data_IF_415677841251
#
_entry.id   IF_415677841251
#
_cell.length_a   1.000
_cell.length_b   1.000
_cell.length_c   1.000
_cell.angle_alpha   90.00
_cell.angle_beta   90.00
_cell.angle_gamma   90.00
#
_symmetry.space_group_name_H-M   'P 1'
#
loop_
_entity.id
_entity.type
_entity.pdbx_description
1 polymer ?
#
# COMPACT_ATOMS: atom_id res chain seq x y z
N UNK A 1 -14.35 26.29 -10.19
CA UNK A 1 -14.13 27.37 -8.73
C UNK A 1 -11.83 27.56 -9.13
N UNK A 2 -11.95 28.03 -8.65
CA UNK A 2 -9.82 28.11 -8.92
C UNK A 2 -9.32 28.27 -7.76
N UNK A 3 -8.20 27.47 -7.59
CA UNK A 3 -7.10 27.41 -6.64
C UNK A 3 -6.39 29.42 -6.55
N UNK A 4 -6.46 29.85 -5.73
CA UNK A 4 -6.35 31.65 -5.53
C UNK A 4 -5.04 31.27 -5.05
N UNK A 5 -4.37 30.85 -4.20
CA UNK A 5 -3.00 30.18 -3.59
C UNK A 5 -3.06 28.81 -2.73
N UNK A 6 -1.78 28.45 -2.47
CA UNK A 6 -1.49 26.94 -2.19
C UNK A 6 0.06 27.51 -1.23
N UNK A 7 -0.28 26.60 0.02
CA UNK A 7 0.65 26.77 1.20
C UNK A 7 1.21 25.13 1.15
N UNK A 8 2.59 24.77 1.76
CA UNK A 8 2.80 23.95 1.57
C UNK A 8 3.55 23.57 3.31
N UNK A 9 3.91 22.77 4.36
CA UNK A 9 3.68 22.49 5.18
C UNK A 9 4.32 21.58 5.52
N UNK A 10 5.48 22.01 6.21
CA UNK A 10 6.46 20.00 7.10
C UNK A 10 5.37 19.29 7.98
N UNK A 11 5.03 18.28 7.33
CA UNK A 11 4.54 17.42 8.51
C UNK A 11 5.54 15.90 8.42
N UNK A 12 4.53 15.27 9.86
CA UNK A 12 5.83 13.59 9.81
C UNK A 12 4.35 12.73 9.44
N UNK A 13 5.25 11.52 8.80
CA UNK A 13 4.57 10.21 8.69
C UNK A 13 4.00 9.62 9.62
N UNK A 14 2.94 8.40 9.68
CA UNK A 14 3.15 7.48 11.15
C UNK A 14 4.13 6.49 11.03
N UNK A 15 5.08 6.75 10.59
CA UNK A 15 6.27 5.58 10.34
C UNK A 15 7.92 6.60 10.07
N UNK A 16 8.99 5.95 9.98
CA UNK A 16 10.18 6.16 9.74
C UNK A 16 10.66 6.07 8.41
N UNK A 17 11.86 6.49 7.90
CA UNK A 17 12.44 6.00 6.73
C UNK A 17 13.48 5.50 6.90
N UNK A 18 13.82 4.27 6.76
CA UNK A 18 14.95 3.22 7.02
C UNK A 18 15.93 2.94 5.66
N UNK A 19 17.08 3.18 5.61
CA UNK A 19 17.91 2.92 5.28
C UNK A 19 18.52 0.97 4.56
N UNK A 20 17.46 0.92 3.99
CA UNK A 20 17.48 -0.47 3.41
C UNK A 20 19.13 -1.31 3.08
N UNK A 21 19.68 -0.27 2.37
CA UNK A 21 21.01 -1.19 2.18
C UNK A 21 21.99 -1.00 3.61
N UNK A 22 21.92 -0.41 4.04
CA UNK A 22 23.00 -0.22 5.45
C UNK A 22 21.96 -1.29 6.29
N UNK A 23 20.84 -1.80 6.57
CA UNK A 23 20.37 -2.50 7.03
C UNK A 23 20.42 -4.11 6.92
N UNK A 24 20.50 -4.01 5.29
CA UNK A 24 20.81 -5.37 4.83
C UNK A 24 22.38 -6.01 4.37
N UNK A 25 22.93 -5.20 5.02
CA UNK A 25 24.95 -5.09 5.62
C UNK A 25 25.03 -5.40 7.06
N UNK A 26 25.41 -4.09 7.34
CA UNK A 26 26.10 -5.22 8.50
C UNK A 26 25.62 -3.83 9.92
N UNK A 27 23.82 -3.27 9.29
CA UNK A 27 23.68 -2.74 10.69
C UNK A 27 23.00 -3.37 11.97
N UNK A 28 23.15 -3.37 12.86
CA UNK A 28 22.69 -3.82 14.07
C UNK A 28 21.93 -3.24 14.71
N UNK A 29 20.40 -3.71 15.25
CA UNK A 29 19.92 -3.20 15.98
C UNK A 29 19.59 -3.10 16.88
N UNK A 30 19.64 -1.79 17.62
CA UNK A 30 19.53 -1.57 19.15
C UNK A 30 18.41 -0.96 19.77
N UNK A 31 17.01 -2.17 20.46
CA UNK A 31 15.99 -1.46 20.60
C UNK A 31 15.23 -0.90 19.37
N UNK A 32 15.10 0.15 19.28
CA UNK A 32 14.25 0.96 17.86
C UNK A 32 14.93 1.23 16.64
N UNK A 33 16.02 1.56 17.28
CA UNK A 33 17.56 2.14 16.93
C UNK A 33 18.12 1.18 16.23
N UNK A 34 18.96 1.43 14.85
CA UNK A 34 20.28 0.88 14.49
C UNK A 34 21.36 1.41 14.38
N UNK A 35 22.84 0.72 14.61
CA UNK A 35 23.73 1.10 14.82
C UNK A 35 24.41 0.59 13.63
N UNK A 36 25.50 1.83 12.58
CA UNK A 36 25.99 1.91 11.29
C UNK A 36 25.91 3.05 10.88
N UNK A 37 26.43 2.60 10.07
CA UNK A 37 26.64 3.82 8.72
C UNK A 37 25.64 3.70 7.78
N UNK A 38 25.25 4.65 7.71
CA UNK A 38 24.08 5.30 6.29
C UNK A 38 25.12 4.40 4.76
N UNK A 39 24.05 4.04 3.89
CA UNK A 39 24.21 3.22 2.75
C UNK A 39 24.04 4.31 1.62
N UNK A 40 22.33 4.37 1.41
CA UNK A 40 22.13 5.64 0.90
C UNK A 40 22.00 6.83 0.82
N UNK A 41 22.28 7.61 -0.26
CA UNK A 41 22.11 8.79 -0.30
C UNK A 41 21.25 10.07 0.56
N UNK A 42 21.53 10.87 0.96
CA UNK A 42 20.46 11.72 1.92
C UNK A 42 20.12 11.37 3.55
N UNK A 43 20.58 10.19 3.75
CA UNK A 43 20.68 9.55 4.81
C UNK A 43 21.74 10.19 5.89
N UNK A 44 20.83 10.30 6.91
CA UNK A 44 22.09 10.85 8.14
C UNK A 44 22.40 9.87 9.09
N UNK A 45 21.43 8.87 9.33
CA UNK A 45 20.98 7.84 10.25
C UNK A 45 20.63 6.66 9.20
N UNK A 46 20.30 5.78 10.01
CA UNK A 46 20.09 4.40 9.23
C UNK A 46 18.32 4.35 9.07
N UNK A 47 18.07 4.79 10.20
CA UNK A 47 16.56 5.19 10.80
C UNK A 47 16.24 6.64 11.33
N UNK A 48 15.76 7.22 10.41
CA UNK A 48 15.11 8.73 10.34
C UNK A 48 13.94 8.96 10.85
N UNK A 49 13.21 9.89 11.13
CA UNK A 49 11.46 10.40 11.19
C UNK A 49 10.87 10.28 9.89
N UNK A 50 10.15 9.39 9.58
CA UNK A 50 9.00 9.88 8.30
C UNK A 50 8.66 11.32 8.08
N UNK A 51 9.36 11.96 7.14
CA UNK A 51 8.44 13.59 6.67
C UNK A 51 7.07 13.40 5.73
N UNK A 52 7.15 14.24 5.69
CA UNK A 52 5.40 14.64 4.36
C UNK A 52 5.92 16.16 4.58
N UNK A 53 5.34 16.28 3.10
CA UNK A 53 4.42 17.47 3.17
C UNK A 53 2.78 17.77 2.75
N UNK A 54 2.23 18.60 3.75
CA UNK A 54 1.10 19.00 3.69
C UNK A 54 0.97 20.04 2.55
N UNK A 55 -0.08 19.28 1.43
CA UNK A 55 -0.11 20.91 0.34
C UNK A 55 -1.56 21.29 0.66
N UNK A 56 -1.67 22.55 0.53
CA UNK A 56 -2.81 23.25 0.95
C UNK A 56 -3.19 24.30 -0.33
N UNK A 57 -4.41 23.57 -1.27
CA UNK A 57 -5.09 24.82 -2.25
C UNK A 57 -6.07 25.32 -2.00
N UNK A 58 -5.62 26.64 -1.58
CA UNK A 58 -6.94 27.60 -1.22
C UNK A 58 -7.75 28.10 -2.31
N UNK A 59 -9.18 27.64 -2.49
CA UNK A 59 -10.19 28.02 -3.40
C UNK A 59 -10.61 29.26 -2.92
N UNK A 60 -11.10 29.95 -4.24
CA UNK A 60 -11.44 31.45 -4.16
C UNK A 60 -12.97 31.16 -3.52
N UNK A 61 -13.51 30.35 -3.19
CA UNK A 61 -14.81 30.80 -1.98
C UNK A 61 -14.64 29.94 -0.66
N UNK A 62 -12.60 30.41 -0.13
CA UNK A 62 -12.18 29.93 0.97
C UNK A 62 -12.10 28.74 1.68
N UNK A 63 -12.94 27.75 0.47
CA UNK A 63 -12.61 26.20 0.96
C UNK A 63 -11.03 25.88 0.91
N UNK A 64 -10.58 25.03 1.28
CA UNK A 64 -9.19 24.15 1.13
C UNK A 64 -8.83 22.79 0.74
N UNK A 65 -8.66 22.30 -0.21
CA UNK A 65 -8.51 20.84 -0.73
C UNK A 65 -6.94 20.57 0.81
N UNK A 66 -6.88 19.70 0.75
CA UNK A 66 -5.82 19.08 1.42
C UNK A 66 -5.43 17.98 0.20
N UNK A 67 -3.75 17.47 1.23
CA UNK A 67 -3.07 16.24 0.55
C UNK A 67 -1.75 16.37 1.41
N UNK A 68 -1.59 15.13 1.24
CA UNK A 68 0.09 15.12 1.97
C UNK A 68 1.07 14.02 0.40
N UNK A 69 2.21 14.97 0.58
CA UNK A 69 3.24 14.18 -0.13
C UNK A 69 4.11 13.09 1.02
N UNK A 70 3.80 11.86 0.97
CA UNK A 70 4.43 11.10 1.46
C UNK A 70 5.32 10.29 0.70
N UNK A 71 6.27 9.43 0.82
CA UNK A 71 7.10 8.41 0.41
C UNK A 71 7.08 7.58 0.96
N UNK A 72 7.62 6.21 0.93
CA UNK A 72 7.89 5.15 1.12
C UNK A 72 8.59 5.03 2.26
N UNK A 73 8.87 3.50 3.20
CA UNK A 73 9.62 4.20 4.12
C UNK A 73 10.68 3.25 3.52
N UNK A 74 11.38 2.60 2.34
CA UNK A 74 12.47 2.28 2.13
C UNK A 74 12.67 3.32 0.73
N UNK A 75 12.69 4.69 1.01
CA UNK A 75 13.03 5.88 -0.40
C UNK A 75 14.99 5.47 -0.85
N UNK A 76 14.83 6.03 -2.00
CA UNK A 76 16.37 5.43 -2.66
C UNK A 76 16.64 3.95 -2.59
N UNK A 77 15.89 3.10 -2.69
CA UNK A 77 16.32 1.58 -2.76
C UNK A 77 15.21 0.59 -3.84
N UNK A 78 15.58 -0.04 -4.43
CA UNK A 78 14.79 -0.70 -5.42
C UNK A 78 14.09 -0.19 -6.88
N UNK A 79 14.74 0.87 -7.22
CA UNK A 79 14.54 1.62 -7.88
C UNK A 79 13.44 2.82 -7.55
N UNK A 80 13.68 3.22 -6.38
CA UNK A 80 12.59 4.07 -5.52
C UNK A 80 13.10 5.30 -6.07
N UNK A 81 12.27 6.67 -6.11
CA UNK A 81 12.70 7.77 -5.81
C UNK A 81 13.83 8.33 -4.37
N UNK A 82 14.80 9.08 -4.38
CA UNK A 82 15.45 9.34 -3.43
C UNK A 82 14.82 9.87 -2.17
N UNK A 83 15.36 9.75 -1.23
CA UNK A 83 14.78 9.84 0.16
C UNK A 83 13.70 11.80 -0.14
N UNK A 84 12.99 11.64 0.70
CA UNK A 84 11.82 12.85 0.75
C UNK A 84 11.87 13.62 2.33
N UNK A 85 12.65 14.85 1.78
CA UNK A 85 12.88 15.67 2.88
C UNK A 85 12.55 16.57 2.72
N UNK A 86 11.34 17.04 3.76
CA UNK A 86 10.60 18.45 3.55
C UNK A 86 11.52 19.63 3.15
N UNK A 87 11.95 19.92 4.34
CA UNK A 87 12.80 21.34 4.05
C UNK A 87 13.69 21.44 2.83
N UNK A 88 14.00 20.26 1.86
CA UNK A 88 14.35 19.94 0.16
C UNK A 88 13.68 20.45 -0.62
N UNK A 89 12.49 19.74 -0.89
CA UNK A 89 11.49 19.80 -1.45
C UNK A 89 10.30 20.60 -1.55
N UNK A 90 9.95 21.54 -0.31
CA UNK A 90 9.38 23.00 0.08
C UNK A 90 10.14 23.77 -0.63
N UNK A 91 10.98 24.56 -0.68
CA UNK A 91 11.43 25.30 -1.85
C UNK A 91 11.27 25.18 -3.26
N UNK A 92 11.22 23.44 -3.33
CA UNK A 92 11.64 23.61 -5.13
C UNK A 92 9.99 23.09 -5.17
N UNK A 93 8.61 23.10 -4.53
CA UNK A 93 7.49 22.92 -4.84
C UNK A 93 6.59 24.90 -5.11
N UNK A 94 7.33 25.75 -3.60
CA UNK A 94 6.99 27.14 -3.92
C UNK A 94 7.42 27.62 -5.36
N UNK A 95 8.76 27.55 -5.78
CA UNK A 95 9.02 28.32 -7.33
C UNK A 95 8.44 27.78 -7.94
N UNK A 96 8.51 26.29 -8.29
CA UNK A 96 8.48 25.13 -9.61
C UNK A 96 6.52 24.66 -9.80
N UNK A 97 6.17 24.72 -9.14
CA UNK A 97 4.95 23.53 -8.65
C UNK A 97 3.76 24.54 -8.56
N UNK A 98 4.02 25.55 -7.40
CA UNK A 98 2.78 26.47 -6.87
C UNK A 98 2.27 27.76 -7.78
N UNK A 99 3.09 28.07 -8.78
CA UNK A 99 2.62 29.33 -10.31
C UNK A 99 2.18 27.87 -10.84
N UNK A 100 2.13 27.23 -11.20
CA UNK A 100 1.43 26.02 -12.10
C UNK A 100 -0.46 25.55 -11.27
N UNK A 101 -0.30 25.68 -10.25
CA UNK A 101 -1.20 25.46 -9.25
C UNK A 101 -2.39 26.46 -9.39
N UNK A 102 -1.80 27.55 -8.96
CA UNK A 102 -2.98 29.35 -8.97
C UNK A 102 -3.18 29.03 -10.47
N UNK A 103 -4.91 29.38 -10.37
CA UNK A 103 -5.49 29.65 -11.58
C UNK A 103 -6.07 28.30 -11.96
N UNK A 104 -6.02 27.26 -11.60
CA UNK A 104 -6.23 25.78 -11.82
C UNK A 104 -7.68 25.61 -11.66
N UNK A 105 -8.47 25.23 -12.39
CA UNK A 105 -10.58 25.19 -12.49
C UNK A 105 -9.95 23.46 -12.14
N UNK A 106 -10.44 23.35 -10.32
CA UNK A 106 -10.84 21.66 -9.82
C UNK A 106 -12.19 21.12 -9.99
N UNK A 107 -12.57 21.45 -11.53
CA UNK A 107 -13.93 21.41 -11.82
C UNK A 107 -13.90 19.61 -11.97
N UNK A 108 -12.63 19.32 -12.62
CA UNK A 108 -12.56 17.54 -13.13
C UNK A 108 -10.87 17.41 -12.89
N UNK A 109 -10.89 16.34 -12.01
CA UNK A 109 -10.43 15.67 -11.10
C UNK A 109 -9.55 14.47 -12.13
N UNK A 110 -9.92 14.44 -13.01
CA UNK A 110 -9.22 13.26 -13.98
C UNK A 110 -7.99 13.99 -14.85
N UNK A 111 -8.39 15.28 -15.13
CA UNK A 111 -7.63 15.78 -16.05
C UNK A 111 -6.69 16.82 -15.27
N UNK A 112 -6.99 16.96 -14.17
CA UNK A 112 -5.96 17.53 -13.10
C UNK A 112 -4.63 16.54 -13.17
N UNK A 113 -5.16 15.55 -12.29
CA UNK A 113 -4.45 14.20 -11.47
C UNK A 113 -3.48 13.72 -13.22
N UNK A 114 -3.90 13.56 -13.96
CA UNK A 114 -2.93 13.55 -15.22
C UNK A 114 -2.19 14.27 -15.90
N UNK A 115 -2.56 15.49 -15.43
CA UNK A 115 -1.70 16.86 -16.12
C UNK A 115 -0.30 16.77 -14.78
N UNK A 116 -0.92 16.81 -13.72
CA UNK A 116 0.19 16.95 -12.76
C UNK A 116 0.77 15.71 -12.65
N UNK A 117 0.36 14.46 -12.39
CA UNK A 117 1.10 13.26 -12.61
C UNK A 117 2.30 13.45 -13.55
N UNK A 118 2.30 13.47 -14.82
CA UNK A 118 2.94 13.48 -15.48
C UNK A 118 3.75 14.89 -15.75
N UNK A 119 3.49 15.55 -14.90
CA UNK A 119 4.63 17.00 -14.88
C UNK A 119 5.87 16.70 -15.02
N UNK A 120 6.55 17.39 -15.89
CA UNK A 120 8.18 17.60 -16.40
C UNK A 120 8.51 18.66 -15.81
N UNK A 121 9.31 18.53 -15.25
CA UNK A 121 10.59 20.27 -14.42
C UNK A 121 11.53 20.30 -14.92
N UNK A 122 12.57 21.14 -15.60
CA UNK A 122 13.73 20.73 -15.99
C UNK A 122 13.74 19.20 -16.47
N UNK A 123 13.14 18.93 -17.33
CA UNK A 123 13.77 17.40 -18.25
C UNK A 123 13.28 16.33 -16.90
N UNK A 124 12.70 16.63 -15.93
CA UNK A 124 12.41 15.32 -14.59
C UNK A 124 11.21 15.67 -14.19
N UNK A 125 10.59 14.26 -14.17
CA UNK A 125 9.03 14.47 -13.61
C UNK A 125 9.28 14.69 -11.64
N UNK A 126 8.30 15.01 -11.71
CA UNK A 126 8.00 15.12 -10.28
C UNK A 126 8.29 13.62 -9.30
N UNK A 127 9.23 13.80 -8.27
CA UNK A 127 8.94 12.98 -7.23
C UNK A 127 7.54 12.32 -6.72
N UNK A 128 7.97 10.79 -7.00
CA UNK A 128 6.31 10.06 -6.64
C UNK A 128 6.04 10.57 -5.55
N UNK A 129 6.14 10.81 -4.38
CA UNK A 129 5.59 11.41 -3.09
C UNK A 129 5.02 12.73 -3.62
N UNK A 130 5.77 13.97 -3.94
CA UNK A 130 5.13 14.77 -4.59
C UNK A 130 3.90 14.90 -5.78
N UNK A 131 3.86 13.59 -6.30
CA UNK A 131 2.33 13.83 -7.38
C UNK A 131 1.88 13.24 -6.83
N UNK A 132 1.79 12.17 -5.66
CA UNK A 132 0.84 11.76 -4.52
C UNK A 132 -0.31 12.92 -3.99
N UNK A 133 0.68 13.75 -3.34
CA UNK A 133 0.15 14.42 -2.47
C UNK A 133 -0.30 15.63 -3.30
N UNK A 134 0.16 15.78 -4.49
CA UNK A 134 -0.73 17.19 -4.90
C UNK A 134 -2.00 16.45 -5.57
N UNK A 135 -2.52 15.24 -6.11
CA UNK A 135 -3.37 14.85 -6.68
C UNK A 135 -4.32 14.74 -5.44
N UNK A 136 -3.63 14.52 -4.40
CA UNK A 136 -4.76 13.93 -3.35
C UNK A 136 -5.04 15.20 -2.89
N UNK A 137 -4.60 16.89 -2.89
CA UNK A 137 -5.24 18.49 -2.78
C UNK A 137 -6.19 18.49 -3.76
N UNK A 138 -5.32 18.02 -5.01
CA UNK A 138 -6.14 17.97 -5.76
C UNK A 138 -8.02 17.34 -5.99
N UNK A 139 -8.22 16.09 -6.03
CA UNK A 139 -8.96 15.60 -5.83
C UNK A 139 -9.49 16.14 -4.39
N UNK A 140 -9.20 16.26 -3.17
CA UNK A 140 -9.96 17.05 -2.07
C UNK A 140 -10.24 18.48 -2.63
N UNK A 141 -9.81 19.25 -3.35
CA UNK A 141 -10.72 20.42 -4.05
C UNK A 141 -11.98 20.56 -4.62
N UNK A 142 -11.54 19.41 -5.75
CA UNK A 142 -12.57 19.07 -6.55
C UNK A 142 -14.32 18.34 -5.89
N UNK A 143 -13.74 17.14 -4.63
CA UNK A 143 -14.41 16.90 -3.76
C UNK A 143 -15.57 18.34 -2.95
N UNK A 144 -14.66 19.24 -2.39
CA UNK A 144 -15.04 20.30 -1.88
C UNK A 144 -15.97 20.92 -3.34
N UNK A 145 -15.49 21.13 -3.74
CA UNK A 145 -15.78 22.43 -5.42
C UNK A 145 -17.82 21.72 -5.67
N UNK A 146 -17.32 20.60 -6.14
CA UNK A 146 -18.96 19.83 -6.34
C UNK A 146 -19.56 19.22 -5.13
N UNK A 147 -19.38 19.78 -4.23
CA UNK A 147 -19.96 19.18 -2.83
C UNK A 147 -20.16 17.41 -2.94
N UNK A 148 -18.95 16.44 -3.39
CA UNK A 148 -18.83 15.34 -3.09
C UNK A 148 -18.00 14.73 -2.36
N UNK A 149 -18.40 13.39 -1.79
CA UNK A 149 -16.98 12.90 -1.51
C UNK A 149 -15.52 12.48 -2.55
N UNK A 150 -14.59 12.17 -1.74
CA UNK A 150 -13.13 12.20 -2.45
C UNK A 150 -13.68 10.94 -3.83
N UNK A 151 -14.39 9.40 -2.80
CA UNK A 151 -15.37 8.57 -3.69
C UNK A 151 -16.14 8.36 -4.92
N UNK A 152 -17.00 9.28 -4.19
CA UNK A 152 -17.80 9.92 -5.62
C UNK A 152 -17.11 10.48 -6.96
N UNK A 153 -16.27 11.55 -6.35
CA UNK A 153 -15.38 11.98 -7.72
C UNK A 153 -14.54 11.08 -8.33
N UNK A 154 -14.32 9.91 -7.74
CA UNK A 154 -13.66 8.51 -8.28
C UNK A 154 -14.01 7.75 -9.12
N UNK A 155 -15.74 7.74 -8.45
CA UNK A 155 -16.43 6.69 -8.81
C UNK A 155 -17.25 7.51 -10.16
N UNK A 156 -17.44 8.73 -10.55
CA UNK A 156 -17.96 9.05 -11.22
C UNK A 156 -17.03 9.37 -12.56
N UNK A 157 -15.75 9.54 -12.39
CA UNK A 157 -15.09 9.90 -13.52
C UNK A 157 -13.96 9.01 -13.69
N UNK A 158 -13.77 7.72 -12.90
CA UNK A 158 -13.35 6.53 -13.50
C UNK A 158 -13.84 5.04 -13.68
N UNK A 159 -15.05 5.05 -12.85
CA UNK A 159 -15.71 4.01 -12.43
C UNK A 159 -17.59 3.97 -12.62
N UNK A 160 -17.71 5.02 -13.75
CA UNK A 160 -19.24 5.40 -14.04
C UNK A 160 -20.19 4.02 -13.71
N UNK A 161 -19.89 3.05 -14.07
CA UNK A 161 -20.91 1.82 -13.56
C UNK A 161 -20.89 1.27 -12.59
N UNK A 162 -20.10 1.30 -11.51
CA UNK A 162 -20.06 1.60 -9.95
C UNK A 162 -20.81 1.91 -9.56
N UNK A 163 -21.89 2.01 -9.69
CA UNK A 163 -23.45 2.50 -8.97
C UNK A 163 -23.15 2.89 -7.36
N UNK A 164 -22.60 1.59 -6.80
CA UNK A 164 -23.01 1.55 -5.06
C UNK A 164 -21.57 1.81 -4.74
N UNK A 165 -21.33 2.32 -3.68
CA UNK A 165 -20.18 2.07 -3.03
C UNK A 165 -20.69 1.04 -1.68
N UNK A 166 -19.73 0.29 -1.47
CA UNK A 166 -19.64 -0.42 -0.58
C UNK A 166 -18.61 -1.29 -0.33
N UNK A 167 -18.52 -1.59 1.54
CA UNK A 167 -17.30 -1.80 2.12
C UNK A 167 -16.74 -3.17 1.53
N UNK A 168 -15.78 -2.46 1.53
CA UNK A 168 -13.86 -3.79 1.11
C UNK A 168 -13.37 -4.14 2.15
N UNK A 169 -13.20 -5.78 2.06
CA UNK A 169 -12.14 -5.90 2.62
C UNK A 169 -10.62 -4.99 3.46
N UNK A 170 -10.77 -5.09 5.20
CA UNK A 170 -9.15 -4.24 5.76
C UNK A 170 -8.20 -5.45 5.73
N UNK A 171 -7.11 -5.16 5.32
CA UNK A 171 -5.91 -5.64 5.83
C UNK A 171 -4.95 -5.30 6.82
N UNK A 172 -4.96 -5.75 8.09
CA UNK A 172 -4.52 -5.16 9.02
C UNK A 172 -3.05 -5.37 9.41
N UNK A 173 -1.76 -4.53 9.54
CA UNK A 173 -0.45 -5.03 9.68
C UNK A 173 0.06 -5.16 11.37
N UNK A 174 0.86 -6.13 11.45
CA UNK A 174 1.23 -6.47 12.70
C UNK A 174 2.79 -5.71 13.32
N UNK A 175 3.37 -5.52 12.17
CA UNK A 175 4.68 -5.44 12.71
C UNK A 175 5.30 -6.66 13.01
N UNK A 176 6.44 -6.23 14.02
CA UNK A 176 7.24 -6.84 14.52
C UNK A 176 6.28 -7.80 15.57
N UNK A 177 5.56 -7.09 16.30
CA UNK A 177 5.05 -7.56 17.48
C UNK A 177 3.63 -8.50 17.18
N UNK A 178 3.70 -9.45 16.14
CA UNK A 178 3.26 -10.24 15.55
C UNK A 178 2.03 -10.89 16.38
N UNK A 179 2.18 -11.04 17.71
CA UNK A 179 1.73 -11.96 18.98
C UNK A 179 0.25 -11.13 19.00
N UNK A 180 0.92 -9.78 19.87
CA UNK A 180 -0.11 -9.10 20.31
C UNK A 180 -1.15 -8.41 19.64
N UNK A 181 0.13 -8.35 18.41
CA UNK A 181 -1.48 -7.70 17.45
C UNK A 181 -2.34 -7.95 16.97
N UNK A 182 -1.97 -9.73 16.81
CA UNK A 182 -3.02 -10.68 15.90
C UNK A 182 -4.31 -10.60 16.94
N UNK A 183 -3.56 -10.62 18.23
CA UNK A 183 -4.74 -10.54 19.46
C UNK A 183 -6.23 -8.96 19.53
N UNK A 184 -5.33 -8.26 19.12
CA UNK A 184 -6.19 -7.24 18.82
C UNK A 184 -6.89 -7.19 17.59
N UNK A 185 -6.25 -7.68 16.44
CA UNK A 185 -6.94 -7.85 15.33
C UNK A 185 -8.41 -8.93 15.15
N UNK A 186 -7.85 -10.24 16.23
CA UNK A 186 -9.03 -10.91 16.19
C UNK A 186 -10.18 -10.05 16.81
N UNK A 187 -10.01 -9.26 18.38
CA UNK A 187 -10.91 -8.74 18.88
C UNK A 187 -11.40 -7.30 18.59
N UNK A 188 -10.67 -6.91 17.37
CA UNK A 188 -11.57 -6.12 16.20
C UNK A 188 -12.54 -6.65 14.77
N UNK A 189 -11.93 -7.79 14.58
CA UNK A 189 -12.43 -8.61 13.69
C UNK A 189 -12.35 -8.26 12.18
N UNK A 190 -11.02 -8.10 12.34
CA UNK A 190 -10.01 -7.79 10.96
C UNK A 190 -10.51 -8.58 9.99
N UNK A 191 -10.64 -8.02 8.62
CA UNK A 191 -11.39 -9.00 7.66
C UNK A 191 -9.50 -9.82 7.24
N UNK A 192 -8.88 -9.23 7.25
CA UNK A 192 -7.16 -10.31 6.67
C UNK A 192 -6.48 -9.57 7.93
N UNK A 193 -5.30 -10.51 8.03
CA UNK A 193 -4.22 -10.35 9.24
C UNK A 193 -3.44 -11.23 9.10
N UNK A 194 -2.17 -11.07 9.38
CA UNK A 194 -2.02 -9.78 10.26
C UNK A 194 -0.87 -9.47 9.71
N UNK A 195 -0.44 -9.45 8.16
CA UNK A 195 1.09 -9.14 7.42
C UNK A 195 2.31 -10.07 7.60
N UNK A 196 2.57 -9.78 9.32
CA UNK A 196 3.82 -10.65 9.88
C UNK A 196 5.03 -9.85 9.72
N UNK A 197 5.40 -9.46 8.91
CA UNK A 197 6.76 -9.07 8.20
C UNK A 197 7.79 -10.22 8.37
N UNK A 198 7.75 -11.46 7.75
CA UNK A 198 8.15 -12.33 7.47
C UNK A 198 9.74 -12.21 6.46
N UNK A 199 10.57 -10.89 6.97
CA UNK A 199 11.62 -10.55 5.98
C UNK A 199 13.08 -11.54 6.71
N UNK A 200 13.50 -12.07 7.64
CA UNK A 200 14.05 -13.11 7.98
C UNK A 200 14.24 -14.82 7.86
N UNK A 201 15.04 -15.17 6.86
CA UNK A 201 14.68 -16.73 7.20
C UNK A 201 15.39 -17.43 8.50
N UNK A 202 15.87 -17.39 8.90
CA UNK A 202 16.76 -17.52 10.25
C UNK A 202 15.78 -17.94 11.39
N UNK A 203 15.12 -16.39 11.51
CA UNK A 203 14.52 -15.94 12.90
C UNK A 203 13.04 -15.86 12.49
N UNK A 204 12.52 -15.84 11.43
CA UNK A 204 10.93 -15.61 11.00
C UNK A 204 10.27 -16.78 10.64
N UNK A 205 11.19 -16.87 9.24
CA UNK A 205 10.28 -18.51 8.77
C UNK A 205 11.16 -19.46 8.97
N UNK A 206 12.18 -19.80 8.96
CA UNK A 206 12.92 -21.02 9.20
C UNK A 206 13.58 -21.40 7.89
N UNK A 207 14.54 -22.27 8.29
CA UNK A 207 15.62 -22.76 6.84
C UNK A 207 14.49 -24.00 5.83
N UNK A 208 13.29 -24.37 6.94
CA UNK A 208 12.36 -25.08 5.96
C UNK A 208 11.08 -24.70 5.99
N UNK A 209 10.94 -23.34 6.09
CA UNK A 209 9.92 -22.94 6.61
C UNK A 209 9.24 -23.08 7.76
N UNK A 210 9.71 -23.94 8.64
CA UNK A 210 8.86 -24.67 9.73
C UNK A 210 8.38 -23.47 10.70
N UNK A 211 9.14 -22.24 11.15
CA UNK A 211 8.96 -21.46 11.83
C UNK A 211 7.44 -20.52 11.55
N UNK A 212 7.10 -20.29 10.21
CA UNK A 212 6.04 -19.69 9.40
C UNK A 212 4.83 -20.86 9.81
N UNK A 213 5.19 -21.97 9.43
CA UNK A 213 3.93 -23.34 9.66
C UNK A 213 3.25 -23.19 10.45
N UNK A 214 4.33 -23.11 11.95
CA UNK A 214 4.17 -22.99 13.43
C UNK A 214 3.03 -21.72 13.99
N UNK A 215 3.33 -21.02 13.25
CA UNK A 215 2.99 -19.55 13.56
C UNK A 215 1.65 -19.28 12.84
N UNK A 216 1.32 -20.21 11.37
CA UNK A 216 0.17 -20.26 11.41
C UNK A 216 -1.31 -20.86 11.97
N UNK A 217 -0.34 -22.45 12.63
CA UNK A 217 -0.89 -23.41 13.58
C UNK A 217 -1.50 -22.23 14.60
N UNK A 218 -0.42 -21.48 15.09
CA UNK A 218 -0.86 -20.93 16.08
C UNK A 218 -1.87 -19.66 16.05
N UNK A 219 -2.23 -18.59 14.92
CA UNK A 219 -3.19 -18.00 14.97
C UNK A 219 -4.69 -18.87 14.41
N UNK A 220 -4.48 -19.68 13.63
CA UNK A 220 -5.45 -20.77 13.31
C UNK A 220 -5.97 -20.87 14.86
N UNK A 221 -5.25 -21.35 15.91
CA UNK A 221 -5.64 -22.16 17.18
C UNK A 221 -6.33 -20.46 17.77
N UNK A 222 -5.85 -19.75 17.74
CA UNK A 222 -6.13 -18.31 18.37
C UNK A 222 -7.58 -17.71 17.52
N UNK A 223 -7.30 -17.71 17.08
CA UNK A 223 -8.52 -16.98 16.25
C UNK A 223 -10.30 -17.87 16.03
N UNK A 224 -9.78 -19.48 16.90
CA UNK A 224 -10.92 -20.01 17.43
C UNK A 224 -11.00 -19.95 18.19
N UNK A 225 -9.94 -19.45 19.34
CA UNK A 225 -10.30 -19.82 21.03
C UNK A 225 -10.64 -18.28 21.41
N UNK A 226 -10.51 -17.02 20.44
CA UNK A 226 -10.67 -15.89 21.22
C UNK A 226 -11.68 -15.08 20.08
N UNK A 227 -12.26 -15.81 18.51
CA UNK A 227 -13.10 -14.95 17.61
C UNK A 227 -14.90 -14.77 18.45
N UNK A 228 -14.92 -13.12 18.22
CA UNK A 228 -16.16 -12.89 18.76
C UNK A 228 -16.95 -13.44 18.36
N UNK A 229 -17.19 -14.54 17.01
CA UNK A 229 -18.15 -15.12 16.29
C UNK A 229 -17.54 -16.32 15.89
N UNK A 230 -18.67 -17.19 15.31
CA UNK A 230 -18.52 -18.25 14.86
C UNK A 230 -18.46 -17.79 12.75
N UNK A 231 -18.63 -16.95 12.84
CA UNK A 231 -18.88 -16.25 11.65
C UNK A 231 -17.85 -15.75 11.31
N UNK A 232 -16.60 -15.27 12.26
CA UNK A 232 -15.39 -15.04 11.52
C UNK A 232 -15.14 -15.37 11.70
N UNK A 233 -14.24 -15.52 9.89
CA UNK A 233 -13.50 -16.24 8.76
C UNK A 233 -12.36 -15.03 8.19
N UNK A 234 -11.20 -14.66 9.43
CA UNK A 234 -10.46 -13.72 8.36
C UNK A 234 -9.62 -14.14 7.43
N UNK A 235 -8.90 -13.80 6.61
CA UNK A 235 -8.57 -14.38 6.06
C UNK A 235 -6.72 -13.98 5.89
N UNK A 236 -6.04 -15.43 6.45
CA UNK A 236 -4.86 -15.31 6.41
C UNK A 236 -3.74 -15.04 5.55
N UNK A 237 -3.10 -13.49 5.60
CA UNK A 237 -2.04 -12.59 4.78
C UNK A 237 -1.06 -12.44 5.30
N UNK A 238 0.03 -12.84 4.63
CA UNK A 238 1.82 -12.90 5.32
C UNK A 238 2.91 -12.58 4.15
N UNK A 239 2.77 -11.54 4.60
CA UNK A 239 4.34 -11.09 3.60
C UNK A 239 5.79 -11.39 3.82
N UNK A 240 6.19 -12.04 3.27
CA UNK A 240 7.42 -13.17 3.60
C UNK A 240 8.77 -12.68 2.39
N UNK A 241 8.65 -11.37 2.11
CA UNK A 241 9.54 -10.57 1.34
C UNK A 241 11.25 -11.37 0.70
N UNK A 242 9.96 -12.22 0.01
CA UNK A 242 11.19 -13.61 -0.94
C UNK A 242 11.94 -14.14 -0.06
N UNK A 243 11.73 -14.37 1.46
CA UNK A 243 12.52 -15.63 2.06
C UNK A 243 12.04 -16.83 1.95
N UNK A 244 11.37 -16.94 1.25
CA UNK A 244 10.79 -18.65 0.68
C UNK A 244 11.43 -19.22 -0.20
N UNK A 245 11.66 -17.76 -1.25
CA UNK A 245 12.67 -18.47 -2.46
C UNK A 245 13.81 -18.38 -2.03
N UNK A 246 14.77 -17.94 -1.05
CA UNK A 246 15.55 -17.89 -0.35
C UNK A 246 15.81 -19.24 -0.19
N UNK A 247 14.81 -19.56 1.24
CA UNK A 247 15.23 -21.02 1.86
C UNK A 247 15.03 -22.22 1.10
N UNK A 248 13.96 -22.08 -0.14
CA UNK A 248 14.13 -23.20 -1.14
C UNK A 248 15.09 -23.20 -2.29
N UNK A 249 15.58 -22.22 -2.39
CA UNK A 249 16.60 -21.87 -3.56
C UNK A 249 15.87 -21.66 -4.51
N UNK A 250 15.08 -20.90 -4.23
CA UNK A 250 13.77 -20.46 -5.82
C UNK A 250 13.44 -21.59 -6.49
N UNK A 251 13.28 -23.17 -6.16
CA UNK A 251 12.76 -24.05 -6.93
C UNK A 251 11.35 -23.92 -6.70
N UNK A 252 10.91 -23.94 -7.97
CA UNK A 252 9.45 -23.95 -7.53
C UNK A 252 8.65 -25.15 -7.22
N UNK A 253 8.77 -26.00 -7.58
CA UNK A 253 8.35 -27.47 -7.17
C UNK A 253 8.26 -27.22 -5.55
N UNK A 254 9.69 -26.82 -4.94
CA UNK A 254 9.87 -27.32 -3.73
C UNK A 254 8.41 -25.95 -2.86
N UNK A 255 8.80 -24.82 -3.65
CA UNK A 255 7.26 -23.81 -2.99
C UNK A 255 6.28 -24.23 -2.85
N UNK A 256 5.95 -24.82 -4.08
CA UNK A 256 4.52 -25.11 -4.12
C UNK A 256 4.33 -26.33 -3.27
N UNK A 257 5.02 -27.35 -3.18
CA UNK A 257 4.85 -28.06 -1.78
C UNK A 257 4.63 -27.77 -0.56
N UNK A 258 5.43 -26.70 -0.45
CA UNK A 258 5.46 -25.78 0.98
C UNK A 258 4.04 -24.84 0.96
N UNK A 259 3.60 -24.63 0.18
CA UNK A 259 2.33 -23.73 -0.24
C UNK A 259 1.14 -24.84 0.71
N UNK A 260 0.95 -26.49 -0.15
CA UNK A 260 0.61 -27.10 0.15
C UNK A 260 0.52 -27.57 1.78
N UNK A 261 1.79 -27.35 2.97
CA UNK A 261 2.04 -27.45 4.25
C UNK A 261 1.52 -26.22 4.66
N UNK A 262 1.62 -25.22 4.26
CA UNK A 262 0.66 -23.89 4.73
C UNK A 262 -1.01 -23.88 4.16
N UNK A 263 -1.70 -24.09 3.48
CA UNK A 263 -2.80 -24.15 3.05
C UNK A 263 -3.58 -25.72 4.29
N UNK A 264 -2.49 -26.94 4.64
CA UNK A 264 -3.05 -27.59 5.61
C UNK A 264 -2.80 -26.90 7.19
N UNK A 265 -2.02 -26.10 7.31
CA UNK A 265 -2.05 -25.56 8.44
C UNK A 265 -2.69 -24.33 9.06
N UNK A 266 -3.15 -23.74 7.63
CA UNK A 266 -4.18 -22.53 7.76
C UNK A 266 -5.23 -23.38 7.66
N UNK A 267 -5.89 -23.96 7.10
CA UNK A 267 -7.22 -24.68 6.93
C UNK A 267 -8.15 -24.77 8.69
N UNK A 268 -9.31 -23.91 8.44
CA UNK A 268 -10.05 -23.83 7.42
C UNK A 268 -10.47 -22.54 6.98
N UNK A 269 -9.09 -21.31 7.18
CA UNK A 269 -8.80 -20.42 6.91
C UNK A 269 -8.21 -20.32 5.39
N UNK A 270 -8.27 -19.63 4.38
CA UNK A 270 -7.82 -18.96 3.25
C UNK A 270 -6.53 -18.02 3.90
N UNK A 271 -5.77 -18.54 2.94
CA UNK A 271 -4.24 -18.27 3.29
C UNK A 271 -3.72 -17.72 1.74
N UNK A 272 -3.35 -16.30 2.14
CA UNK A 272 -2.42 -16.00 1.27
C UNK A 272 -0.67 -15.37 1.19
N UNK A 273 0.15 -15.43 0.20
CA UNK A 273 1.41 -15.59 0.98
C UNK A 273 1.86 -14.43 -0.27
N UNK A 274 2.27 -13.43 0.15
CA UNK A 274 2.67 -12.12 -0.57
C UNK A 274 4.61 -12.15 -0.48
N UNK A 275 4.66 -11.38 -1.38
CA UNK A 275 6.42 -11.46 -2.04
C UNK A 275 7.14 -13.38 -2.13
N UNK A 276 6.13 -13.85 -2.21
CA UNK A 276 7.04 -15.78 -2.01
C UNK A 276 8.46 -15.96 -2.31
N UNK A 277 9.18 -15.16 -3.56
CA UNK A 277 10.26 -14.81 -4.21
C UNK A 277 10.21 -13.89 -4.94
N UNK A 278 11.33 -13.53 -4.62
CA UNK A 278 12.42 -12.46 -5.77
C UNK A 278 13.65 -13.34 -6.10
N UNK A 279 13.68 -12.53 -7.60
CA UNK A 279 14.82 -13.07 -8.08
C UNK A 279 16.00 -12.23 -8.25
N UNK A 280 15.33 -10.89 -7.80
CA UNK A 280 16.81 -9.74 -7.93
C UNK A 280 16.26 -9.01 -9.24
N UNK A 281 15.27 -8.80 -10.10
CA UNK A 281 14.84 -8.54 -11.31
C UNK A 281 13.44 -8.45 -11.36
N UNK A 282 12.82 -7.67 -12.65
CA UNK A 282 11.49 -7.78 -12.55
C UNK A 282 11.02 -8.98 -13.30
N UNK A 283 11.56 -9.20 -14.82
CA UNK A 283 10.97 -10.29 -15.32
C UNK A 283 11.46 -11.60 -14.81
N UNK A 284 12.35 -12.06 -14.25
CA UNK A 284 12.63 -13.10 -13.20
C UNK A 284 11.28 -13.50 -12.34
N UNK A 285 11.35 -12.31 -11.58
CA UNK A 285 10.34 -12.44 -11.20
C UNK A 285 9.13 -12.70 -11.13
N UNK A 286 8.20 -11.64 -12.17
CA UNK A 286 7.15 -12.00 -12.90
C UNK A 286 6.87 -13.82 -13.03
N UNK A 287 8.10 -13.74 -13.90
CA UNK A 287 7.51 -15.31 -14.51
C UNK A 287 7.62 -16.68 -13.19
N UNK A 288 8.28 -16.30 -12.08
CA UNK A 288 8.61 -17.45 -11.26
C UNK A 288 7.14 -17.44 -10.44
N UNK A 289 6.71 -15.62 -9.93
CA UNK A 289 5.63 -15.78 -9.46
C UNK A 289 3.90 -16.27 -10.24
N UNK A 290 4.20 -16.25 -11.80
CA UNK A 290 3.09 -16.74 -13.06
C UNK A 290 3.28 -18.25 -12.56
N UNK A 291 4.03 -18.70 -12.82
CA UNK A 291 4.52 -20.61 -12.21
C UNK A 291 4.34 -20.62 -11.06
N UNK A 292 4.76 -20.03 -10.18
CA UNK A 292 3.96 -20.75 -9.00
C UNK A 292 2.07 -20.66 -8.70
N UNK A 293 1.80 -19.90 -9.19
CA UNK A 293 0.45 -19.45 -9.29
C UNK A 293 -0.16 -20.72 -10.23
N UNK A 294 0.64 -21.01 -11.76
CA UNK A 294 0.05 -21.99 -12.33
C UNK A 294 -0.22 -23.21 -11.86
N UNK A 295 0.64 -23.52 -11.34
CA UNK A 295 0.87 -24.83 -10.67
C UNK A 295 0.06 -25.11 -9.35
N UNK A 296 -0.36 -23.91 -8.63
CA UNK A 296 -1.36 -24.04 -7.59
C UNK A 296 -2.57 -24.21 -7.93
N UNK A 297 -2.74 -23.22 -9.19
CA UNK A 297 -4.22 -23.59 -9.36
C UNK A 297 -4.39 -24.79 -10.19
N UNK A 298 -3.11 -25.45 -10.61
CA UNK A 298 -3.31 -27.22 -12.01
C UNK A 298 -3.41 -27.95 -10.53
N UNK A 299 -3.05 -28.10 -9.47
CA UNK A 299 -2.73 -28.98 -8.59
C UNK A 299 -4.32 -28.52 -7.12
N UNK A 300 -5.46 -27.61 -7.77
CA UNK A 300 -5.72 -26.87 -6.82
C UNK A 300 -5.65 -26.72 -5.44
N UNK A 301 -4.46 -26.24 -5.42
CA UNK A 301 -3.95 -25.47 -3.90
C UNK A 301 -4.54 -24.56 -3.66
N UNK A 302 -4.93 -24.33 -2.47
CA UNK A 302 -5.77 -22.74 -1.97
C UNK A 302 -4.82 -22.06 -1.24
N UNK A 303 -3.72 -21.73 -1.97
CA UNK A 303 -3.18 -20.54 -1.53
C UNK A 303 -3.28 -19.30 -2.23
N UNK A 304 -3.30 -18.35 -2.07
CA UNK A 304 -3.27 -17.17 -3.00
C UNK A 304 -1.97 -16.95 -2.68
N UNK A 305 -1.09 -15.79 -4.19
CA UNK A 305 0.21 -15.69 -4.32
C UNK A 305 -0.08 -14.24 -4.61
N UNK A 306 0.43 -13.49 -3.51
CA UNK A 306 0.25 -11.38 -4.14
C UNK A 306 1.75 -11.15 -4.03
N UNK A 307 1.65 -10.49 -5.52
CA UNK A 307 3.31 -9.87 -5.88
C UNK A 307 3.43 -8.17 -5.44
N UNK A 308 3.92 -8.17 -4.97
CA UNK A 308 4.48 -7.03 -4.19
C UNK A 308 5.73 -6.07 -4.95
N UNK A 309 6.79 -7.05 -4.54
CA UNK A 309 8.15 -6.46 -5.33
C UNK A 309 8.21 -6.45 -6.87
N UNK A 310 8.53 -5.42 -7.87
CA UNK A 310 8.92 -4.91 -8.80
C UNK A 310 7.10 -4.25 -9.44
N UNK A 311 6.41 -4.08 -8.82
CA UNK A 311 5.17 -3.63 -9.05
C UNK A 311 4.85 -2.14 -8.64
N UNK A 312 5.98 -1.26 -9.06
CA UNK A 312 6.13 0.06 -8.97
C UNK A 312 5.67 1.19 -9.51
N UNK A 313 5.24 0.62 -10.19
CA UNK A 313 4.20 1.48 -11.79
C UNK A 313 3.02 1.00 -12.32
N UNK A 314 2.32 2.20 -12.91
CA UNK A 314 0.89 1.17 -13.64
C UNK A 314 1.48 0.52 -14.62
N UNK A 315 2.72 0.71 -15.23
CA UNK A 315 3.30 -0.24 -16.72
C UNK A 315 3.61 -1.48 -15.96
N UNK A 316 4.24 -1.29 -14.68
CA UNK A 316 4.44 -2.73 -13.72
C UNK A 316 3.09 -3.58 -13.22
N UNK A 317 2.42 -2.83 -13.19
CA UNK A 317 1.02 -3.34 -12.57
C UNK A 317 0.32 -4.23 -13.80
N UNK A 318 0.12 -2.88 -15.04
CA UNK A 318 -0.18 -4.12 -16.17
C UNK A 318 0.45 -4.96 -16.57
N UNK A 319 1.85 -5.37 -16.49
CA UNK A 319 3.23 -6.46 -17.02
C UNK A 319 2.77 -7.36 -16.17
N UNK A 320 2.47 -7.15 -14.35
CA UNK A 320 2.24 -8.59 -13.98
C UNK A 320 0.96 -8.99 -14.18
N UNK A 321 0.21 -8.42 -14.26
CA UNK A 321 -1.67 -8.30 -14.06
C UNK A 321 -1.71 -9.15 -15.79
N UNK A 322 -1.20 -8.76 -16.93
CA UNK A 322 -1.60 -9.45 -18.46
C UNK A 322 -0.48 -10.63 -18.10
N UNK A 323 0.23 -11.25 -17.56
CA UNK A 323 0.76 -12.61 -16.99
C UNK A 323 0.56 -13.30 -16.27
N UNK A 324 -0.15 -12.59 -15.78
CA UNK A 324 -1.16 -13.48 -14.42
C UNK A 324 -0.16 -13.78 -13.34
N UNK A 325 0.77 -13.06 -13.12
CA UNK A 325 2.11 -13.05 -12.27
C UNK A 325 1.42 -12.84 -10.60
N UNK A 326 0.71 -14.03 -10.15
CA UNK A 326 0.15 -13.63 -8.96
C UNK A 326 -1.45 -13.70 -8.69
N UNK A 327 -2.26 -14.38 -7.80
CA UNK A 327 -3.87 -14.89 -7.82
C UNK A 327 -4.55 -13.03 -7.55
N UNK A 328 -3.27 -11.97 -6.81
CA UNK A 328 -3.59 -10.31 -6.82
C UNK A 328 -2.15 -9.51 -6.87
N UNK A 329 -2.27 -8.68 -7.04
CA UNK A 329 -0.96 -7.75 -6.85
C UNK A 329 -1.43 -6.43 -6.03
N UNK A 330 -0.54 -6.17 -5.32
CA UNK A 330 -0.08 -4.97 -4.08
C UNK A 330 -0.42 -4.06 -5.16
N UNK A 331 -1.66 -3.03 -4.69
CA UNK A 331 -1.05 -1.23 -5.69
C UNK A 331 -0.12 -0.49 -4.66
N UNK A 332 0.70 -0.48 -4.50
CA UNK A 332 1.85 0.37 -3.40
C UNK A 332 1.45 1.87 -3.89
N UNK A 333 0.34 2.44 -3.12
CA UNK A 333 0.11 3.73 -3.43
C UNK A 333 1.22 4.88 -3.29
N UNK A 334 2.33 5.30 -2.55
CA UNK A 334 2.96 6.23 -2.86
C UNK A 334 4.14 6.10 -4.08
N UNK A 335 4.82 4.85 -4.10
CA UNK A 335 5.58 4.46 -5.31
C UNK A 335 4.60 4.71 -6.91
N UNK A 336 3.31 4.27 -7.32
CA UNK A 336 2.48 4.73 -7.94
C UNK A 336 2.40 6.24 -8.50
N UNK A 337 2.85 7.21 -7.53
CA UNK A 337 2.87 8.60 -7.13
C UNK A 337 1.09 9.28 -7.09
N UNK A 338 0.45 9.51 -8.60
CA UNK A 338 -0.55 10.07 -8.55
C UNK A 338 -1.97 9.29 -8.11
N UNK A 339 -2.70 10.02 -7.72
CA UNK A 339 -4.23 8.75 -6.94
C UNK A 339 -4.70 8.38 -8.17
N UNK A 340 -4.89 8.78 -9.91
CA UNK A 340 -4.98 8.75 -11.34
C UNK A 340 -4.55 7.22 -11.19
N UNK A 341 -3.42 6.98 -10.95
CA UNK A 341 -2.35 5.11 -11.41
C UNK A 341 -2.79 4.22 -10.13
N UNK A 342 -3.57 4.71 -9.22
CA UNK A 342 -3.76 3.87 -8.23
C UNK A 342 -5.24 3.56 -8.64
N UNK A 343 -6.15 4.32 -9.17
CA UNK A 343 -8.02 3.89 -9.85
C UNK A 343 -7.00 3.64 -10.62
N UNK A 344 -6.62 3.49 -11.85
CA UNK A 344 -6.86 2.69 -13.04
C UNK A 344 -5.65 1.77 -12.66
N UNK A 345 -4.80 1.07 -11.66
CA UNK A 345 -4.46 -0.11 -11.18
C UNK A 345 -5.50 -1.21 -10.60
N UNK A 346 -6.00 -0.26 -9.97
CA UNK A 346 -7.18 -1.21 -9.57
C UNK A 346 -8.04 -1.65 -10.42
N UNK A 347 -8.96 -1.11 -11.32
CA UNK A 347 -9.76 -0.72 -12.00
C UNK A 347 -9.19 -2.29 -13.29
N UNK A 348 -7.42 -1.86 -13.41
CA UNK A 348 -7.06 -2.56 -14.65
C UNK A 348 -6.63 -4.38 -14.35
N UNK A 349 -6.24 -4.43 -12.83
CA UNK A 349 -6.32 -5.58 -12.43
C UNK A 349 -7.84 -6.31 -12.30
N UNK A 350 -9.19 -5.69 -11.91
CA UNK A 350 -9.96 -6.36 -11.96
C UNK A 350 -10.92 -6.51 -13.24
N UNK A 351 -10.77 -5.83 -14.67
CA UNK A 351 -10.88 -5.98 -15.68
C UNK A 351 -9.68 -7.53 -16.43
N UNK A 352 -8.61 -7.61 -15.56
CA UNK A 352 -7.77 -8.69 -16.15
C UNK A 352 -8.41 -9.95 -15.37
N UNK A 353 -9.13 -9.65 -14.37
CA UNK A 353 -9.86 -11.18 -13.41
C UNK A 353 -8.44 -11.40 -12.00
N UNK A 354 -7.54 -10.24 -12.25
CA UNK A 354 -6.57 -10.18 -11.26
C UNK A 354 -7.16 -9.31 -9.93
N UNK A 355 -6.61 -10.48 -8.39
CA UNK A 355 -7.54 -8.95 -7.16
C UNK A 355 -6.01 -7.84 -7.53
N UNK A 356 -7.07 -6.75 -6.89
CA UNK A 356 -6.28 -5.36 -6.36
C UNK A 356 -6.69 -5.18 -4.77
N UNK A 357 -4.96 -5.78 -4.48
CA UNK A 357 -5.22 -5.16 -3.05
C UNK A 357 -4.60 -3.78 -3.09
N UNK A 358 -5.07 -2.49 -2.63
CA UNK A 358 -5.26 -0.99 -2.72
C UNK A 358 -4.43 -1.11 -1.04
N UNK A 359 -2.93 -1.28 -1.26
CA UNK A 359 -1.69 -1.31 -0.71
C UNK A 359 -1.24 0.04 -0.03
N UNK A 360 -0.06 -0.01 -0.02
CA UNK A 360 0.77 1.28 0.74
C UNK A 360 1.50 1.37 1.34
N UNK A 361 2.43 1.84 2.33
CA UNK A 361 3.12 1.70 3.16
C UNK A 361 2.86 2.25 4.69
N UNK A 362 3.46 1.71 5.59
CA UNK A 362 3.30 1.95 7.02
C UNK A 362 3.82 3.76 7.11
N UNK A 363 4.94 4.16 6.27
CA UNK A 363 5.32 5.70 5.89
C UNK A 363 4.56 6.54 5.03
N UNK A 364 2.61 6.22 5.72
CA UNK A 364 1.86 6.88 4.95
C UNK A 364 1.44 8.39 6.17
N UNK A 365 0.61 8.82 6.00
CA UNK A 365 -0.52 9.80 6.93
C UNK A 365 -1.70 9.46 6.90
N UNK A 366 -2.16 10.19 7.71
CA UNK A 366 -3.89 9.51 8.03
C UNK A 366 -4.63 10.31 6.76
N UNK A 367 -4.37 11.77 6.10
CA UNK A 367 -4.59 12.62 5.13
C UNK A 367 -4.90 11.46 3.65
N UNK A 368 -3.29 10.75 3.59
CA UNK A 368 -3.12 9.89 2.22
C UNK A 368 -3.63 8.83 2.53
N UNK A 369 -3.67 7.92 3.73
CA UNK A 369 -4.93 6.78 4.16
C UNK A 369 -6.55 7.07 3.60
N UNK A 370 -7.23 8.13 4.30
CA UNK A 370 -8.15 8.67 4.14
C UNK A 370 -8.37 8.20 2.33
N UNK A 371 -7.66 9.30 1.59
CA UNK A 371 -7.57 9.66 0.50
C UNK A 371 -7.87 8.04 -0.66
N UNK A 372 -6.68 7.10 -0.02
CA UNK A 372 -6.78 5.49 -0.55
C UNK A 372 -7.67 5.18 -0.55
N UNK A 373 -8.11 5.01 0.87
CA UNK A 373 -9.81 4.31 1.37
C UNK A 373 -10.65 5.01 0.15
N UNK A 374 -10.94 5.99 -0.14
CA UNK A 374 -11.76 5.89 -0.68
C UNK A 374 -12.09 6.22 -2.37
N UNK A 375 -10.34 6.11 -2.53
CA UNK A 375 -10.46 5.39 -3.88
C UNK A 375 -10.27 4.16 -3.94
N UNK A 376 -9.89 3.24 -3.00
CA UNK A 376 -10.30 1.92 -3.31
C UNK A 376 -11.85 1.63 -3.18
N UNK A 377 -12.50 1.97 -2.32
CA UNK A 377 -13.90 1.64 -2.10
C UNK A 377 -14.79 2.28 -3.49
N UNK A 378 -14.29 3.33 -4.57
CA UNK A 378 -14.60 3.76 -5.92
C UNK A 378 -13.80 3.08 -6.75
N UNK A 379 -13.08 2.25 -6.57
CA UNK A 379 -12.82 1.11 -8.20
C UNK A 379 -13.33 0.03 -7.17
N UNK A 380 -13.59 -0.84 -6.08
CA UNK A 380 -14.56 -1.95 -6.17
C UNK A 380 -13.11 -2.13 -5.15
N UNK A 381 -11.98 -2.35 -4.96
CA UNK A 381 -10.69 -2.69 -4.54
C UNK A 381 -10.95 -4.23 -3.91
N UNK A 382 -10.25 -5.46 -3.55
CA UNK A 382 -10.55 -6.73 -3.44
C UNK A 382 -10.15 -6.32 -1.80
N UNK A 383 -9.03 -5.59 -1.66
CA UNK A 383 -8.54 -5.57 0.01
C UNK A 383 -7.98 -3.84 0.16
N UNK A 384 -7.75 -3.51 1.09
CA UNK A 384 -7.75 -2.23 1.59
C UNK A 384 -6.53 -2.38 2.70
N UNK A 385 -5.20 -1.64 2.79
CA UNK A 385 -3.97 -1.72 3.71
C UNK A 385 -4.66 -0.57 5.14
N UNK A 386 -4.80 -1.37 6.04
CA UNK A 386 -4.71 -0.50 7.63
C UNK A 386 -3.10 0.13 7.69
N UNK A 387 -3.62 1.51 7.78
CA UNK A 387 -2.35 2.62 7.48
C UNK A 387 -3.09 3.64 8.19
N UNK A 388 -1.68 4.34 8.54
CA UNK A 388 -0.46 4.36 8.56
C UNK A 388 0.01 3.83 10.03
N UNK A 389 1.39 3.62 9.74
CA UNK A 389 1.65 2.32 11.10
C UNK A 389 2.09 1.27 10.81
N UNK A 390 2.55 0.70 12.03
CA UNK A 390 2.50 -0.83 11.90
C UNK A 390 2.12 -1.20 12.89
N UNK A 391 1.30 -0.69 13.66
CA UNK A 391 0.20 -1.21 14.88
C UNK A 391 -1.26 -1.63 14.31
N UNK A 392 -1.88 -2.01 15.42
CA UNK A 392 -3.43 -2.19 14.47
C UNK A 392 -4.50 -1.22 14.48
N UNK A 393 -4.17 -0.79 15.95
CA UNK A 393 -4.77 0.35 16.49
C UNK A 393 -5.45 1.61 15.66
N UNK A 394 -4.27 2.32 15.14
CA UNK A 394 -4.12 3.87 14.88
C UNK A 394 -4.86 3.52 13.00
N UNK A 395 -4.14 2.97 12.70
CA UNK A 395 -3.91 2.44 10.92
C UNK A 395 -5.65 2.03 10.78
N UNK A 396 -6.10 0.60 11.11
CA UNK A 396 -7.62 0.00 11.40
C UNK A 396 -8.41 1.16 11.80
N UNK A 397 -7.77 2.11 12.69
CA UNK A 397 -9.23 2.86 13.53
C UNK A 397 -9.53 3.81 12.04
N UNK A 398 -8.66 4.48 11.40
CA UNK A 398 -8.20 5.57 10.29
C UNK A 398 -9.49 4.83 9.23
N UNK A 399 -8.94 3.85 8.68
CA UNK A 399 -9.60 3.29 7.31
C UNK A 399 -10.96 2.44 7.29
N UNK A 400 -10.94 2.38 8.68
CA UNK A 400 -12.13 1.65 8.94
C UNK A 400 -13.78 2.49 9.66
N UNK A 401 -12.85 3.56 9.64
CA UNK A 401 -14.07 4.92 10.11
C UNK A 401 -14.50 5.42 9.06
N UNK A 402 -13.42 5.52 8.32
CA UNK A 402 -13.43 6.66 6.94
C UNK A 402 -14.55 5.60 6.08
N UNK A 403 -13.90 4.57 5.46
CA UNK A 403 -14.85 3.43 4.98
C UNK A 403 -16.30 3.84 5.53
N UNK A 404 -16.80 3.72 6.31
CA UNK A 404 -18.17 3.62 6.92
C UNK A 404 -18.91 4.85 7.04
N UNK A 405 -18.06 6.19 6.88
CA UNK A 405 -18.27 7.58 7.09
C UNK A 405 -18.79 7.93 5.40
N UNK A 406 -17.51 7.63 4.89
CA UNK A 406 -17.88 7.54 3.06
C UNK A 406 -19.04 6.86 2.52
N UNK A 407 -19.67 5.60 3.00
CA UNK A 407 -20.70 4.81 2.62
C UNK A 407 -21.95 5.04 2.97
N UNK A 408 -21.75 5.96 4.44
CA UNK A 408 -23.25 6.23 4.86
C UNK A 408 -23.34 7.67 4.17
N UNK A 409 -22.40 8.59 3.93
CA UNK A 409 -22.61 10.00 3.39
C UNK A 409 -23.20 9.74 1.63
N UNK A 410 -22.51 8.87 1.13
CA UNK A 410 -23.13 8.35 -0.06
C UNK A 410 -24.68 7.98 -0.40
N UNK A 411 -24.74 7.10 0.65
CA UNK A 411 -25.97 6.52 0.83
C UNK A 411 -27.43 7.19 1.04
N UNK A 412 -27.06 8.43 1.65
CA UNK A 412 -27.81 9.89 2.39
C UNK A 412 -28.29 10.12 0.73
N UNK A 413 -27.24 10.21 0.07
CA UNK A 413 -27.63 11.32 -1.52
C UNK A 413 -28.31 10.56 -2.38
N UNK A 414 -28.90 9.20 -2.18
CA UNK A 414 -30.07 8.14 -2.66
C UNK A 414 -31.33 8.76 -2.39
#
# INVERSE_FOLDING_TARGET
MKIVDVLFTKSYTGFYFDDQKAIKKDAIQSGFMYIGEPQTEGFTQIRMPGEAISVQLILENGDVGIGDCAAVQYSGAGGRDPLFLADEYIPYLEKHVKPLLIGEDVSCFKTLSEKYDHLVIEGKRLHTAMRYGITQALLSATARSTYRTLAEVIRDEYNPNHKVLNRIPIFAQSGDDRYNNVDKMILKSVDAMPHALINNVKDKLGYQGEKLLDYVKWMKERILKYRTSENYQPILHVDVYGTVGIAFQNDIEKIVSYCRDLEEAASPYLIRLEGPIDTGDREGTMIALRDIRKRLDEENIHVEIVADEWCNTFEDIKYFADNKAGHMLQIKTPDLGGLNNIAESILYCKEKGIGAYCGGTCNETNLSAIATTQVAIACNADLCLAKPGMDVDGGFMIVKNEMERVIALANRRK
#
